data_IF_514489060298
#
_entry.id   IF_514489060298
#
_cell.length_a   1.000
_cell.length_b   1.000
_cell.length_c   1.000
_cell.angle_alpha   90.00
_cell.angle_beta   90.00
_cell.angle_gamma   90.00
#
_symmetry.space_group_name_H-M   'P 1'
#
loop_
_entity.id
_entity.type
_entity.pdbx_description
1 polymer ?
#
# COMPACT_ATOMS: atom_id res chain seq x y z
N UNK A 1 9.61 -16.24 2.54
CA UNK A 1 9.02 -16.18 1.47
C UNK A 1 8.80 -14.89 1.38
N UNK A 2 9.56 -14.16 0.25
CA UNK A 2 9.44 -12.72 0.20
C UNK A 2 8.36 -11.79 -0.47
N UNK A 3 7.32 -12.38 -1.36
CA UNK A 3 6.31 -11.61 -1.37
C UNK A 3 5.26 -11.43 -0.01
N UNK A 4 5.23 -12.17 0.28
CA UNK A 4 3.95 -12.13 1.68
C UNK A 4 2.45 -11.79 1.10
N UNK A 5 2.32 -12.08 -0.30
CA UNK A 5 0.82 -11.99 -0.77
C UNK A 5 -0.17 -13.12 -0.73
N UNK A 6 -1.09 -12.76 0.23
CA UNK A 6 -2.61 -13.53 0.78
C UNK A 6 -3.56 -13.40 -1.07
N UNK A 7 -4.07 -12.19 -1.38
CA UNK A 7 -4.86 -11.93 -2.45
C UNK A 7 -4.56 -11.30 -3.45
N UNK A 8 -4.35 -11.28 -4.31
CA UNK A 8 -4.19 -9.81 -5.25
C UNK A 8 -4.60 -10.22 -6.75
N UNK A 9 -5.50 -9.09 -7.51
CA UNK A 9 -5.15 -9.18 -8.70
C UNK A 9 -4.07 -8.16 -8.89
N UNK A 10 -4.13 -8.17 -10.80
CA UNK A 10 -2.81 -6.96 -11.44
C UNK A 10 -3.24 -7.19 -13.23
N UNK A 11 -2.77 -5.97 -13.12
CA UNK A 11 -3.05 -5.76 -14.79
C UNK A 11 -1.67 -5.96 -15.42
N UNK A 12 -2.19 -6.55 -16.87
CA UNK A 12 -1.57 -6.54 -17.56
C UNK A 12 0.08 -7.70 -17.33
N UNK A 13 0.85 -7.49 -17.20
CA UNK A 13 2.23 -7.77 -16.75
C UNK A 13 2.73 -8.53 -15.17
N UNK A 14 2.32 -9.72 -15.17
CA UNK A 14 2.57 -10.68 -14.16
C UNK A 14 3.65 -10.43 -13.08
N UNK A 15 3.57 -9.96 -12.19
CA UNK A 15 4.42 -9.94 -10.76
C UNK A 15 5.38 -11.44 -10.92
N UNK A 16 6.66 -10.93 -10.68
CA UNK A 16 7.86 -11.68 -10.44
C UNK A 16 8.00 -12.75 -9.73
N UNK A 17 6.67 -13.25 -8.75
CA UNK A 17 6.53 -14.31 -7.96
C UNK A 17 5.45 -15.22 -8.14
N UNK A 18 4.95 -14.73 -9.58
CA UNK A 18 3.79 -15.12 -10.05
C UNK A 18 1.95 -15.55 -9.49
N UNK A 19 1.90 -14.62 -8.31
CA UNK A 19 0.53 -14.89 -7.19
C UNK A 19 -0.16 -13.95 -7.81
N UNK A 20 -1.98 -14.48 -7.93
CA UNK A 20 -2.96 -13.40 -7.96
C UNK A 20 -3.29 -13.65 -8.79
N UNK A 21 -4.32 -12.69 -9.26
CA UNK A 21 -5.48 -12.73 -10.73
C UNK A 21 -4.90 -11.73 -11.89
N UNK A 22 -4.32 -12.68 -12.96
CA UNK A 22 -4.07 -11.40 -14.31
C UNK A 22 -5.44 -10.54 -14.73
N UNK A 23 -5.60 -9.54 -15.02
CA UNK A 23 -6.52 -8.84 -15.77
C UNK A 23 -6.00 -8.72 -17.08
N UNK A 24 -6.83 -8.37 -18.49
CA UNK A 24 -6.00 -7.41 -19.28
C UNK A 24 -6.46 -6.12 -19.28
N UNK A 25 -7.52 -5.50 -18.59
CA UNK A 25 -8.33 -4.16 -18.68
C UNK A 25 -8.05 -3.90 -16.98
N UNK A 26 -7.76 -2.65 -16.63
CA UNK A 26 -7.67 -1.86 -15.12
C UNK A 26 -9.28 -1.72 -15.16
N UNK A 27 -9.56 -2.54 -14.15
CA UNK A 27 -10.86 -2.74 -13.23
C UNK A 27 -11.33 -1.60 -12.95
N UNK A 28 -12.57 -1.29 -12.13
CA UNK A 28 -13.46 -0.56 -11.66
C UNK A 28 -13.19 -0.45 -10.11
N UNK A 29 -13.45 0.22 -9.38
CA UNK A 29 -13.42 -0.31 -7.89
C UNK A 29 -14.20 -1.40 -7.59
N UNK A 30 -15.55 -1.23 -7.85
CA UNK A 30 -16.32 -2.44 -7.38
C UNK A 30 -15.47 -4.00 -7.65
N UNK A 31 -15.42 -3.88 -8.98
CA UNK A 31 -14.29 -5.06 -9.69
C UNK A 31 -13.63 -5.37 -9.24
N UNK A 32 -12.60 -4.44 -8.81
CA UNK A 32 -11.37 -4.54 -8.32
C UNK A 32 -11.28 -5.16 -6.64
N UNK A 33 -12.41 -4.68 -5.94
CA UNK A 33 -12.32 -5.09 -4.55
C UNK A 33 -13.05 -6.87 -4.70
N UNK A 34 -13.18 -7.30 -5.57
CA UNK A 34 -13.86 -8.57 -5.91
C UNK A 34 -12.28 -9.86 -5.90
N UNK A 35 -11.89 -8.73 -7.34
CA UNK A 35 -11.05 -9.42 -7.92
C UNK A 35 -9.39 -9.64 -7.21
N UNK A 36 -9.34 -8.44 -6.20
CA UNK A 36 -7.72 -8.55 -5.29
C UNK A 36 -8.81 -9.55 -3.99
N UNK A 37 -9.80 -10.16 -3.56
CA UNK A 37 -10.45 -10.78 -2.85
C UNK A 37 -10.46 -9.93 -1.39
N UNK A 38 -10.91 -8.76 -1.67
CA UNK A 38 -11.02 -8.00 -0.10
C UNK A 38 -12.54 -7.93 -0.06
N UNK A 39 -13.68 -8.39 -0.44
CA UNK A 39 -14.74 -8.48 0.08
C UNK A 39 -15.42 -8.76 1.34
N UNK A 40 -14.03 -8.71 1.70
CA UNK A 40 -14.58 -9.66 3.72
C UNK A 40 -14.44 -7.74 4.29
N UNK A 41 -15.15 -8.41 5.61
CA UNK A 41 -15.16 -7.35 6.09
C UNK A 41 -14.32 -7.27 7.40
N UNK A 42 -14.14 -6.69 8.25
CA UNK A 42 -13.48 -6.30 9.87
C UNK A 42 -14.41 -6.39 10.60
N UNK A 43 -14.79 -7.31 11.92
CA UNK A 43 -15.39 -7.20 12.99
C UNK A 43 -14.35 -6.89 14.62
N UNK A 44 -15.30 -6.29 15.33
CA UNK A 44 -14.30 -6.43 16.55
C UNK A 44 -15.01 -7.27 17.74
N UNK A 45 -14.36 -8.15 17.66
CA UNK A 45 -14.94 -9.12 19.13
C UNK A 45 -14.02 -9.09 20.51
N UNK A 46 -14.94 -9.39 21.55
CA UNK A 46 -14.12 -8.82 22.72
C UNK A 46 -12.69 -10.10 23.18
N UNK A 47 -11.69 -9.89 23.49
CA UNK A 47 -10.45 -10.76 23.82
C UNK A 47 -10.42 -11.64 25.65
N UNK A 48 -10.49 -12.56 25.53
CA UNK A 48 -10.54 -13.12 26.78
C UNK A 48 -9.23 -13.90 27.03
N UNK A 49 -9.13 -14.18 28.45
CA UNK A 49 -7.99 -14.79 28.83
C UNK A 49 -7.76 -16.16 28.73
N UNK A 50 -7.10 -17.23 29.25
CA UNK A 50 -7.25 -18.73 28.93
C UNK A 50 -8.15 -19.26 30.36
N UNK A 51 -8.62 -18.08 31.17
CA UNK A 51 -9.16 -19.01 32.43
C UNK A 51 -10.91 -17.80 32.01
N UNK A 52 -10.97 -17.66 31.16
CA UNK A 52 -12.38 -17.10 29.87
C UNK A 52 -12.53 -15.55 31.07
N UNK A 53 -11.34 -14.68 31.06
CA UNK A 53 -12.17 -13.70 31.96
C UNK A 53 -11.78 -12.28 30.61
N UNK A 54 -12.98 -11.56 30.75
CA UNK A 54 -12.68 -10.37 29.77
C UNK A 54 -11.34 -9.51 29.62
N UNK A 55 -10.65 -9.22 28.68
CA UNK A 55 -9.24 -8.40 28.83
C UNK A 55 -9.88 -7.19 28.22
N UNK A 56 -10.00 -6.37 29.14
CA UNK A 56 -10.83 -4.63 29.20
C UNK A 56 -9.73 -3.87 28.41
N UNK A 57 -10.86 -2.96 27.31
CA UNK A 57 -9.78 -2.13 27.00
C UNK A 57 -9.08 -2.54 25.29
N UNK A 58 -9.52 -3.74 25.34
CA UNK A 58 -9.19 -4.73 23.66
C UNK A 58 -9.68 -5.14 23.49
N UNK A 59 -9.80 -5.59 22.01
CA UNK A 59 -10.72 -6.26 20.84
C UNK A 59 -9.74 -6.81 20.13
N UNK A 60 -10.06 -8.10 19.51
CA UNK A 60 -9.76 -8.76 18.24
C UNK A 60 -10.04 -7.83 17.22
N UNK A 61 -9.87 -7.73 15.85
CA UNK A 61 -10.13 -7.63 14.67
C UNK A 61 -10.32 -8.84 13.89
N UNK A 62 -11.33 -9.18 13.62
CA UNK A 62 -11.88 -10.48 13.02
C UNK A 62 -12.03 -10.20 11.60
N UNK A 63 -11.61 -11.35 10.58
CA UNK A 63 -12.07 -11.21 9.15
C UNK A 63 -13.57 -12.12 9.38
N UNK A 64 -14.23 -11.77 8.83
CA UNK A 64 -15.69 -12.44 9.18
C UNK A 64 -16.00 -13.17 8.09
N UNK A 65 -15.24 -13.46 6.99
CA UNK A 65 -15.40 -14.49 6.15
C UNK A 65 -14.58 -15.71 6.38
N UNK A 66 -13.95 -15.77 7.23
CA UNK A 66 -13.39 -17.14 7.48
C UNK A 66 -12.97 -17.01 9.45
N UNK A 67 -13.18 -16.45 10.02
CA UNK A 67 -13.47 -16.28 11.52
C UNK A 67 -11.64 -15.94 11.98
N UNK A 68 -10.86 -15.46 10.92
CA UNK A 68 -9.36 -15.25 11.07
C UNK A 68 -9.49 -14.36 12.02
N UNK A 69 -8.13 -14.35 13.68
CA UNK A 69 -8.00 -13.19 13.83
C UNK A 69 -6.70 -12.60 13.08
N UNK A 70 -7.29 -11.43 12.73
CA UNK A 70 -6.02 -10.58 12.04
C UNK A 70 -5.29 -9.54 13.11
N UNK A 71 -5.68 -8.96 14.17
CA UNK A 71 -4.74 -8.57 15.06
C UNK A 71 -5.70 -8.50 16.18
N UNK A 72 -4.86 -7.89 17.67
CA UNK A 72 -5.65 -7.29 19.02
C UNK A 72 -5.05 -5.81 19.39
N UNK A 73 -6.20 -5.10 19.04
CA UNK A 73 -5.95 -3.68 19.37
C UNK A 73 -6.65 -3.26 20.45
N UNK A 74 -6.34 -2.03 20.90
CA UNK A 74 -7.00 -1.27 21.60
C UNK A 74 -8.38 -0.46 21.52
N UNK A 75 -9.29 -0.68 22.00
CA UNK A 75 -11.03 -0.35 22.67
C UNK A 75 -11.46 0.87 21.47
N UNK A 76 -10.37 2.29 21.26
CA UNK A 76 -10.04 3.18 20.73
C UNK A 76 -9.64 3.26 19.34
N UNK A 77 -9.38 1.84 18.70
CA UNK A 77 -9.17 1.66 17.17
C UNK A 77 -10.58 1.62 16.38
N UNK A 78 -9.98 2.18 15.38
CA UNK A 78 -11.57 2.64 14.40
C UNK A 78 -11.36 1.82 13.33
N UNK A 79 -12.07 0.80 13.36
CA UNK A 79 -11.50 0.04 11.65
C UNK A 79 -12.06 0.66 10.11
N UNK A 80 -11.07 0.64 9.72
CA UNK A 80 -11.11 1.59 8.32
C UNK A 80 -11.43 0.07 7.24
N UNK A 81 -12.79 0.17 6.73
CA UNK A 81 -12.97 -1.06 6.07
C UNK A 81 -12.41 -0.75 4.51
N UNK A 82 -12.19 -2.49 3.69
CA UNK A 82 -11.72 -2.54 2.51
C UNK A 82 -12.45 -1.47 1.21
N UNK A 83 -13.26 -1.73 1.27
CA UNK A 83 -14.73 -1.20 0.48
C UNK A 83 -14.94 0.34 1.00
N UNK A 84 -14.51 1.11 2.13
CA UNK A 84 -14.21 2.47 2.48
C UNK A 84 -12.99 3.01 1.38
N UNK A 85 -12.00 2.06 1.82
CA UNK A 85 -10.65 2.49 0.79
C UNK A 85 -10.70 2.54 -0.48
N UNK A 86 -11.95 1.65 -0.99
CA UNK A 86 -12.03 1.78 -2.24
C UNK A 86 -12.65 3.56 -2.59
N UNK A 87 -13.62 3.39 -2.00
CA UNK A 87 -14.50 4.38 -2.68
C UNK A 87 -13.90 5.88 -2.02
N UNK A 88 -13.01 5.97 -1.04
CA UNK A 88 -12.12 6.68 -0.92
C UNK A 88 -11.38 7.24 -2.11
N UNK A 89 -10.38 6.57 -2.71
CA UNK A 89 -9.90 6.27 -3.76
C UNK A 89 -10.54 7.05 -4.49
N UNK A 90 -11.77 6.62 -5.12
CA UNK A 90 -12.89 6.67 -6.11
C UNK A 90 -13.06 8.55 -6.33
N UNK A 91 -13.47 8.55 -4.31
CA UNK A 91 -13.36 10.26 -4.58
C UNK A 91 -12.37 11.16 -4.34
N UNK A 92 -11.27 10.83 -4.31
CA UNK A 92 -9.74 11.66 -4.18
C UNK A 92 -9.67 11.71 -5.87
N UNK A 93 -9.88 10.81 -7.45
CA UNK A 93 -9.20 10.29 -8.25
C UNK A 93 -10.17 11.09 -9.49
N UNK A 94 -11.82 11.37 -9.01
CA UNK A 94 -12.66 11.54 -9.29
C UNK A 94 -13.35 10.14 -10.48
N UNK A 95 -14.62 9.85 -11.64
CA UNK A 95 -15.03 9.04 -11.77
C UNK A 95 -14.30 8.36 -12.85
N UNK A 96 -14.67 7.20 -12.96
CA UNK A 96 -13.67 6.62 -14.21
C UNK A 96 -12.30 6.18 -13.56
N UNK A 97 -11.71 5.98 -12.02
CA UNK A 97 -10.62 5.43 -11.48
C UNK A 97 -10.54 4.19 -12.05
N UNK A 98 -9.15 4.27 -12.52
CA UNK A 98 -8.35 2.44 -12.66
C UNK A 98 -7.44 2.18 -12.15
N UNK A 99 -7.92 0.53 -11.52
CA UNK A 99 -6.85 0.06 -10.94
C UNK A 99 -6.08 -0.76 -11.43
N UNK A 100 -4.20 -0.52 -10.66
CA UNK A 100 -3.81 -0.96 -11.62
C UNK A 100 -3.29 -2.63 -10.84
N UNK A 101 -2.90 -2.69 -9.07
CA UNK A 101 -3.03 -4.03 -8.29
C UNK A 101 -4.10 -3.44 -7.24
N UNK A 102 -4.35 -4.48 -6.67
CA UNK A 102 -5.11 -4.29 -5.29
C UNK A 102 -4.94 -5.68 -4.34
N UNK A 103 -4.77 -5.53 -2.93
CA UNK A 103 -4.35 -7.35 -2.17
C UNK A 103 -4.66 -6.77 -1.21
N UNK A 104 -4.12 -8.22 -0.49
CA UNK A 104 -3.88 -8.28 0.76
C UNK A 104 -2.53 -8.91 1.55
N UNK A 105 -2.08 -9.06 2.16
CA UNK A 105 -0.42 -9.27 2.55
C UNK A 105 -0.80 -10.09 3.87
N UNK A 106 0.52 -11.19 4.14
CA UNK A 106 0.57 -11.31 5.80
C UNK A 106 -1.07 -12.11 5.95
N UNK A 107 -1.71 -12.61 5.45
CA UNK A 107 -2.83 -13.09 5.96
C UNK A 107 -4.13 -12.21 5.94
N UNK A 108 -4.26 -11.18 5.56
CA UNK A 108 -5.46 -10.30 5.21
C UNK A 108 -4.89 -8.99 6.24
N UNK A 109 -3.68 -9.10 6.90
CA UNK A 109 -3.55 -8.48 8.03
C UNK A 109 -3.12 -6.64 7.68
N UNK A 110 -2.43 -6.61 6.13
CA UNK A 110 -2.42 -5.35 5.62
C UNK A 110 -3.02 -5.35 4.67
N UNK A 111 -3.53 -4.53 3.73
CA UNK A 111 -3.97 -4.61 2.15
C UNK A 111 -3.45 -3.14 1.84
N UNK A 112 -3.58 -3.17 0.21
CA UNK A 112 -3.25 -2.01 -0.54
C UNK A 112 -4.06 -1.84 -2.04
N UNK A 113 -4.09 -0.36 -2.18
CA UNK A 113 -4.63 -0.54 -3.46
C UNK A 113 -4.13 0.33 -4.47
N UNK A 114 -3.52 0.10 -5.86
CA UNK A 114 -2.92 0.67 -6.61
C UNK A 114 -3.71 1.26 -7.58
N UNK A 115 -3.49 2.79 -7.81
CA UNK A 115 -4.78 3.15 -8.61
C UNK A 115 -3.80 3.92 -9.66
N UNK A 116 -4.06 4.24 -11.06
CA UNK A 116 -3.59 5.53 -11.87
C UNK A 116 -4.00 7.02 -11.52
N UNK A 117 -3.60 7.54 -11.72
CA UNK A 117 -3.55 9.18 -11.89
C UNK A 117 -3.68 9.18 -12.98
N UNK A 118 -4.92 10.40 -13.29
CA UNK A 118 -5.37 10.43 -14.73
C UNK A 118 -3.80 11.16 -15.87
N UNK A 119 -3.38 11.70 -15.11
CA UNK A 119 -1.84 12.29 -16.01
C UNK A 119 -0.81 11.58 -16.08
N UNK A 120 -0.24 11.22 -17.15
CA UNK A 120 0.72 10.81 -17.42
C UNK A 120 2.19 12.09 -17.57
N UNK A 121 2.77 11.89 -16.88
CA UNK A 121 4.44 12.72 -17.22
C UNK A 121 5.56 11.79 -18.34
N UNK A 122 6.17 13.02 -18.87
CA UNK A 122 7.20 12.56 -19.88
C UNK A 122 8.27 13.41 -19.09
N UNK A 123 9.41 12.59 -18.66
CA UNK A 123 10.67 12.79 -17.66
C UNK A 123 11.54 12.06 -18.55
N UNK A 124 12.76 12.80 -18.39
CA UNK A 124 13.97 12.98 -19.18
C UNK A 124 13.44 11.81 -20.59
N UNK A 125 12.42 11.96 -21.31
CA UNK A 125 12.18 11.38 -22.46
C UNK A 125 11.25 10.17 -22.23
N UNK A 126 11.32 9.43 -20.82
CA UNK A 126 10.64 8.09 -20.84
C UNK A 126 9.07 8.74 -19.98
N UNK A 127 7.76 8.27 -20.40
CA UNK A 127 6.86 8.31 -20.10
C UNK A 127 6.60 7.52 -18.25
N UNK A 128 6.25 8.07 -17.88
CA UNK A 128 6.03 7.86 -15.98
C UNK A 128 4.13 8.01 -15.99
N UNK A 129 3.90 6.80 -15.53
CA UNK A 129 2.38 6.74 -14.94
C UNK A 129 2.42 6.66 -13.57
N UNK A 130 2.14 7.85 -12.81
CA UNK A 130 2.43 7.80 -11.07
C UNK A 130 0.65 6.87 -10.91
N UNK A 131 0.97 6.43 -9.59
CA UNK A 131 -0.25 5.85 -8.89
C UNK A 131 -0.66 6.53 -7.52
N UNK A 132 -1.36 6.75 -7.21
CA UNK A 132 -2.19 6.60 -6.29
C UNK A 132 -2.29 5.03 -5.45
N UNK A 133 -1.59 5.31 -3.96
CA UNK A 133 -1.68 4.48 -3.10
C UNK A 133 -2.01 4.28 -1.90
N UNK A 134 -2.89 3.98 -1.57
CA UNK A 134 -3.47 3.61 -0.56
C UNK A 134 -3.37 2.02 0.18
N UNK A 135 -3.03 2.44 1.69
CA UNK A 135 -2.70 1.33 2.36
C UNK A 135 -3.15 1.43 4.01
N UNK A 136 -3.66 -0.11 4.29
CA UNK A 136 -4.24 -0.44 5.60
C UNK A 136 -3.88 -1.20 6.53
N UNK A 137 -3.49 -1.37 7.39
CA UNK A 137 -3.29 -2.63 8.08
C UNK A 137 -4.67 -2.90 9.57
N UNK A 138 -4.99 -3.74 9.58
CA UNK A 138 -6.29 -4.52 10.25
C UNK A 138 -5.48 -5.03 11.88
N UNK A 139 -4.59 -5.05 11.80
CA UNK A 139 -3.76 -6.05 13.12
C UNK A 139 -2.90 -4.70 14.35
N UNK A 140 -3.29 -3.27 13.68
CA UNK A 140 -3.03 -2.10 14.62
C UNK A 140 -1.69 -2.42 14.49
N UNK A 141 -0.69 -2.41 13.48
CA UNK A 141 0.84 -2.43 13.55
C UNK A 141 0.65 -1.01 13.08
N UNK A 142 -0.04 -0.39 12.36
CA UNK A 142 0.06 0.42 11.13
C UNK A 142 -0.90 1.70 11.01
N UNK A 143 -0.57 2.58 10.62
CA UNK A 143 -1.79 4.03 9.87
C UNK A 143 -2.34 3.46 8.99
N UNK A 144 -3.47 4.14 8.54
CA UNK A 144 -3.68 4.69 7.09
C UNK A 144 -2.86 5.25 6.18
N UNK A 145 -2.31 4.99 5.20
CA UNK A 145 -1.40 5.93 4.43
C UNK A 145 -1.89 5.80 3.52
N UNK A 146 -2.09 6.84 2.54
CA UNK A 146 -2.12 7.62 0.82
C UNK A 146 -1.07 8.10 0.50
N UNK A 147 -0.25 8.23 -0.60
CA UNK A 147 0.85 8.48 -1.08
C UNK A 147 0.59 8.18 -2.69
N UNK A 148 1.55 9.59 -3.00
CA UNK A 148 1.67 9.30 -4.52
C UNK A 148 3.23 8.71 -5.00
N UNK A 149 2.91 7.76 -6.18
CA UNK A 149 4.66 7.09 -6.22
C UNK A 149 4.71 6.55 -7.68
N UNK A 150 5.98 6.33 -8.66
CA UNK A 150 5.63 5.98 -9.14
C UNK A 150 6.27 4.29 -9.56
N UNK A 151 6.37 3.68 -8.25
CA UNK A 151 6.27 2.55 -8.30
C UNK A 151 4.94 1.42 -8.06
N UNK A 152 5.10 0.68 -9.02
CA UNK A 152 4.29 -0.25 -8.99
C UNK A 152 4.57 -1.56 -7.76
N UNK A 153 3.04 -1.30 -7.10
CA UNK A 153 3.13 -2.09 -5.75
C UNK A 153 2.63 -3.45 -5.92
N UNK A 154 3.41 -4.61 -5.64
CA UNK A 154 3.14 -6.10 -5.99
C UNK A 154 3.16 -7.26 -4.94
N UNK A 155 4.23 -6.28 -4.40
CA UNK A 155 3.99 -7.40 -2.91
C UNK A 155 4.48 -6.68 -1.48
N UNK A 156 5.31 -7.15 -0.44
CA UNK A 156 5.67 -6.26 0.75
C UNK A 156 6.42 -5.48 0.32
N UNK A 157 7.04 -6.21 -0.36
CA UNK A 157 8.78 -5.23 -0.76
C UNK A 157 8.74 -3.59 -1.55
N UNK A 158 7.95 -3.58 -2.21
CA UNK A 158 7.39 -2.97 -3.08
C UNK A 158 6.48 -2.20 -2.62
N UNK A 159 5.50 -2.67 -1.69
CA UNK A 159 4.80 -1.58 -1.15
C UNK A 159 5.66 -0.55 -0.15
N UNK A 160 6.53 -1.39 1.01
CA UNK A 160 7.56 -0.58 1.64
C UNK A 160 8.31 0.59 0.82
N UNK A 161 8.98 -0.06 -0.33
CA UNK A 161 9.32 0.97 -0.65
C UNK A 161 8.88 2.00 -1.43
N UNK A 162 7.14 1.81 -1.86
CA UNK A 162 6.88 2.71 -2.46
C UNK A 162 5.94 3.86 -1.21
N UNK A 163 6.13 3.50 -0.10
CA UNK A 163 5.87 4.31 1.06
C UNK A 163 6.95 4.78 2.07
N UNK A 164 8.25 4.41 1.10
CA UNK A 164 9.25 4.82 2.04
C UNK A 164 9.67 6.11 1.08
N UNK A 165 9.65 5.85 -0.20
CA UNK A 165 10.24 7.11 -0.92
C UNK A 165 9.55 7.65 -1.40
N UNK A 166 7.90 8.18 -1.23
CA UNK A 166 6.96 8.72 -1.64
C UNK A 166 7.54 10.24 -0.51
N UNK A 167 7.08 11.24 -1.41
CA UNK A 167 7.02 12.64 -1.15
C UNK A 167 6.53 13.54 -0.57
N UNK A 168 5.51 12.80 -1.14
CA UNK A 168 3.80 13.42 -0.82
C UNK A 168 3.13 11.63 -0.79
N UNK A 169 2.42 11.91 1.08
CA UNK A 169 2.31 11.02 1.78
C UNK A 169 1.11 11.63 3.07
N UNK A 170 0.47 10.93 3.18
CA UNK A 170 -0.77 11.47 4.04
C UNK A 170 -1.03 10.33 4.96
N UNK A 171 -0.46 10.08 6.09
CA UNK A 171 -1.07 9.06 7.02
C UNK A 171 -2.14 9.56 8.09
N UNK A 172 -3.19 8.55 8.73
CA UNK A 172 -4.06 8.62 9.90
C UNK A 172 -4.10 7.80 10.32
N UNK A 173 -3.67 7.52 12.08
CA UNK A 173 -4.20 6.98 12.72
C UNK A 173 -5.57 6.05 13.18
N UNK A 174 -5.86 4.75 13.67
CA UNK A 174 -6.86 4.49 13.58
C UNK A 174 -7.53 5.29 14.94
N UNK A 175 -7.78 5.98 15.08
CA UNK A 175 -8.20 6.88 16.22
C UNK A 175 -8.93 8.17 15.61
N UNK A 176 -9.72 8.52 16.66
CA UNK A 176 -11.36 10.11 15.78
C UNK A 176 -11.82 9.58 14.72
N UNK A 177 -12.12 10.58 13.79
CA UNK A 177 -13.17 10.75 13.29
C UNK A 177 -12.59 10.60 11.96
N UNK A 178 -12.09 9.34 11.35
CA UNK A 178 -11.96 9.10 9.76
C UNK A 178 -12.37 9.74 8.71
N UNK A 179 -13.46 10.23 8.81
CA UNK A 179 -13.92 10.75 7.93
C UNK A 179 -13.35 12.40 7.74
N UNK A 180 -13.37 12.87 8.45
CA UNK A 180 -12.84 14.31 8.54
C UNK A 180 -11.89 14.09 7.86
N UNK A 181 -11.03 13.30 8.27
CA UNK A 181 -8.99 12.99 8.36
C UNK A 181 -8.83 13.03 6.58
N UNK A 182 -10.24 12.12 5.80
CA UNK A 182 -10.25 12.09 4.63
C UNK A 182 -10.15 12.74 3.82
N UNK A 183 -11.12 14.00 4.67
CA UNK A 183 -10.91 15.21 3.95
C UNK A 183 -9.74 16.24 3.36
N UNK A 184 -9.37 15.42 4.95
CA UNK A 184 -7.69 16.23 4.54
C UNK A 184 -6.28 15.93 3.99
N UNK A 185 -6.88 14.59 3.71
CA UNK A 185 -6.01 13.95 2.27
C UNK A 185 -6.16 14.57 1.47
N UNK A 186 -7.52 14.88 0.59
CA UNK A 186 -7.37 15.49 -0.63
C UNK A 186 -6.77 16.61 -0.83
N UNK A 187 -6.92 17.20 0.35
CA UNK A 187 -6.25 18.65 0.04
C UNK A 187 -4.71 19.07 0.01
N UNK A 188 -4.17 17.35 0.42
CA UNK A 188 -2.67 17.50 0.67
C UNK A 188 -2.33 16.51 -0.38
N UNK A 189 -2.99 15.96 -1.11
CA UNK A 189 -2.72 15.41 -2.41
C UNK A 189 -3.64 15.62 -3.84
N UNK A 190 -4.05 16.96 -3.77
CA UNK A 190 -4.49 17.58 -4.63
C UNK A 190 -2.80 18.67 -5.65
N UNK A 191 -2.02 18.60 -4.91
CA UNK A 191 -0.71 18.57 -4.66
C UNK A 191 0.44 17.67 -6.11
N UNK A 192 -0.17 17.08 -6.62
CA UNK A 192 0.59 15.98 -7.63
C UNK A 192 1.23 16.36 -8.38
N UNK A 193 0.70 17.32 -8.73
CA UNK A 193 1.80 17.74 -10.41
C UNK A 193 3.11 18.81 -9.62
N UNK A 194 2.97 19.20 -8.54
CA UNK A 194 4.01 19.70 -8.07
C UNK A 194 5.15 18.64 -7.81
N UNK A 195 4.39 17.43 -7.62
CA UNK A 195 5.40 16.64 -6.53
C UNK A 195 6.58 15.28 -8.30
N UNK A 196 5.60 15.57 -8.92
CA UNK A 196 5.67 15.31 -10.36
C UNK A 196 6.67 15.89 -11.44
N UNK A 197 6.84 17.18 -11.14
CA UNK A 197 7.72 18.53 -11.59
C UNK A 197 9.27 18.29 -11.10
N UNK A 198 8.63 18.19 -9.69
CA UNK A 198 10.11 17.48 -8.21
C UNK A 198 10.84 16.88 -8.94
N UNK A 199 9.99 15.30 -8.92
CA UNK A 199 10.33 14.16 -9.34
C UNK A 199 11.53 14.01 -10.91
N UNK A 200 10.64 15.35 -11.81
CA UNK A 200 11.28 15.20 -13.02
C UNK A 200 12.96 16.00 -12.74
N UNK A 201 12.52 16.91 -12.15
CA UNK A 201 14.37 17.94 -11.57
C UNK A 201 14.95 17.01 -11.19
N UNK A 202 14.78 15.82 -10.42
CA UNK A 202 15.67 15.13 -9.54
C UNK A 202 16.42 13.80 -10.52
N UNK A 203 15.36 13.46 -11.54
CA UNK A 203 15.91 12.47 -12.29
C UNK A 203 16.69 13.36 -13.65
N UNK A 204 16.36 14.41 -14.07
CA UNK A 204 17.17 14.86 -14.60
C UNK A 204 19.19 15.28 -14.08
N UNK A 205 18.61 15.53 -12.87
CA UNK A 205 20.27 15.86 -12.28
C UNK A 205 20.83 14.41 -11.88
N UNK A 206 20.33 13.21 -11.59
CA UNK A 206 20.76 11.88 -11.44
C UNK A 206 21.17 11.53 -13.18
N UNK A 207 20.42 11.98 -14.13
CA UNK A 207 20.59 11.69 -15.90
C UNK A 207 22.36 12.47 -15.86
N UNK A 208 22.83 13.70 -15.40
CA UNK A 208 24.10 14.40 -15.29
C UNK A 208 25.27 13.66 -14.98
N UNK A 209 24.56 12.59 -14.04
CA UNK A 209 26.22 11.88 -13.45
C UNK A 209 26.49 10.44 -14.11
N UNK A 210 27.60 10.89 -14.23
CA UNK A 210 28.15 10.04 -14.98
C UNK A 210 29.15 8.74 -13.92
N UNK A 211 29.19 7.40 -13.95
CA UNK A 211 29.10 6.41 -12.79
C UNK A 211 30.80 6.04 -14.00
N UNK A 212 31.82 5.79 -13.40
CA UNK A 212 32.56 4.35 -13.61
C UNK A 212 32.14 3.56 -13.47
N UNK A 213 33.06 2.65 -14.25
CA UNK A 213 32.33 0.98 -14.22
C UNK A 213 33.04 0.17 -12.60
N UNK A 214 34.43 1.00 -12.17
CA UNK A 214 34.53 0.95 -10.97
C UNK A 214 33.28 1.05 -9.85
N UNK A 215 33.11 2.00 -9.97
CA UNK A 215 31.64 2.79 -8.71
C UNK A 215 30.71 1.90 -8.94
N UNK A 216 30.09 1.27 -9.86
CA UNK A 216 28.96 0.93 -10.55
C UNK A 216 29.67 -1.02 -9.64
N UNK A 217 30.29 -1.31 -9.84
CA UNK A 217 30.73 -2.35 -9.33
C UNK A 217 30.69 -2.48 -7.66
N UNK A 218 31.18 -1.49 -7.52
CA UNK A 218 31.52 -1.10 -5.68
C UNK A 218 30.23 -1.06 -5.09
N UNK A 219 29.20 -0.40 -5.79
CA UNK A 219 28.09 -0.16 -5.86
C UNK A 219 27.22 -1.81 -5.55
N UNK A 220 27.29 -2.44 -6.36
CA UNK A 220 26.91 -3.83 -6.86
C UNK A 220 27.03 -4.64 -5.66
N UNK A 221 28.40 -4.58 -5.51
CA UNK A 221 28.76 -5.44 -4.45
C UNK A 221 28.25 -4.89 -3.06
N UNK A 222 28.06 -3.79 -2.77
CA UNK A 222 27.27 -3.24 -1.61
C UNK A 222 26.32 -3.73 -1.53
N UNK A 223 25.31 -4.10 -2.61
CA UNK A 223 23.94 -4.65 -2.43
C UNK A 223 23.99 -5.68 -2.46
N UNK A 224 24.77 -6.74 -2.50
CA UNK A 224 25.16 -7.75 -2.60
C UNK A 224 26.11 -8.60 -1.00
N UNK A 225 26.52 -7.37 -0.71
CA UNK A 225 27.23 -8.26 0.76
C UNK A 225 26.81 -7.51 1.97
N UNK A 226 25.44 -6.30 1.83
CA UNK A 226 24.90 -5.64 3.21
C UNK A 226 24.15 -6.87 3.31
N UNK A 227 23.62 -7.32 4.84
CA UNK A 227 22.73 -8.39 5.37
C UNK A 227 21.58 -7.62 4.73
N UNK A 228 20.69 -8.76 4.98
CA UNK A 228 19.51 -8.43 4.49
C UNK A 228 18.89 -7.97 5.89
N UNK A 229 17.55 -6.80 6.09
CA UNK A 229 17.41 -6.72 7.38
C UNK A 229 16.80 -8.02 7.97
N UNK A 230 16.40 -8.70 7.45
CA UNK A 230 15.85 -10.24 8.14
C UNK A 230 17.32 -10.82 8.74
N UNK A 231 18.92 -10.79 8.59
CA UNK A 231 20.10 -11.49 8.96
C UNK A 231 20.34 -10.53 10.84
N UNK A 232 19.49 -9.40 11.40
CA UNK A 232 19.66 -8.53 12.23
C UNK A 232 18.99 -9.04 13.49
N UNK A 233 17.69 -9.92 12.95
CA UNK A 233 17.29 -10.50 14.36
C UNK A 233 17.45 -11.78 14.96
N UNK A 234 18.58 -12.38 14.99
CA UNK A 234 19.00 -13.61 15.51
C UNK A 234 19.98 -13.45 16.10
N UNK A 235 19.85 -12.65 17.44
CA UNK A 235 21.00 -13.26 18.52
C UNK A 235 19.94 -12.43 20.11
#
# INVERSE_FOLDING_TARGET
>A
MAANVESMFFVRETPWHGLGTKVQEAPTSKDALILAGLDWHVVQEPVYTGQNELVRGYKANVRDSDRKVLGVVTDRYKIVQNEEAFSFTDALLGEGVRYETAGSLQGGKSVWLLAHLPHEYIISGERISPYLLFSNTHDGSGAVKVAITPIRVVCCNTLNLALQTAKRSWSMNHTGNVKDKMEEAKNTLFLADRYMEELGKEFENLRKITLSDKKVMDYICLLYTSPSPRDSTSS
#
